data_IF_774357361683
#
_entry.id   IF_774357361683
#
_cell.length_a   1.000
_cell.length_b   1.000
_cell.length_c   1.000
_cell.angle_alpha   90.00
_cell.angle_beta   90.00
_cell.angle_gamma   90.00
#
_symmetry.space_group_name_H-M   'P 1'
#
loop_
_entity.id
_entity.type
_entity.pdbx_description
1 polymer ?
#
# COMPACT_ATOMS: atom_id res chain seq x y z
N UNK A 1 -3.52 -19.57 10.99
CA UNK A 1 -3.48 -18.38 11.37
C UNK A 1 -2.36 -18.08 11.42
N UNK A 2 -1.30 -17.35 10.08
CA UNK A 2 0.09 -16.47 10.38
C UNK A 2 0.18 -14.76 10.50
N UNK A 3 1.34 -14.25 10.89
CA UNK A 3 1.46 -13.07 10.98
C UNK A 3 2.13 -12.77 10.21
N UNK A 4 1.43 -11.53 9.65
CA UNK A 4 2.72 -11.48 8.09
C UNK A 4 3.38 -9.15 8.31
N UNK A 5 4.28 -9.15 8.39
CA UNK A 5 5.14 -8.18 7.97
C UNK A 5 5.18 -7.76 6.53
N UNK A 6 4.74 -7.13 5.68
CA UNK A 6 5.09 -6.25 4.26
C UNK A 6 5.78 -5.13 4.71
N UNK A 7 6.57 -5.27 4.20
CA UNK A 7 7.74 -3.91 4.27
C UNK A 7 7.92 -3.20 2.73
N UNK A 8 7.01 -2.05 2.58
CA UNK A 8 7.54 -1.00 1.95
C UNK A 8 8.28 -0.10 1.92
N UNK A 9 9.71 -0.11 0.70
CA UNK A 9 10.99 0.73 0.70
C UNK A 9 10.66 1.44 -0.75
N UNK A 10 10.32 1.34 -1.45
CA UNK A 10 10.29 1.92 -2.38
C UNK A 10 9.15 2.66 -3.08
N UNK A 11 9.95 4.24 -2.61
CA UNK A 11 9.37 5.22 -2.78
C UNK A 11 8.79 5.84 -4.39
N UNK A 12 8.06 6.93 -4.33
CA UNK A 12 7.37 7.52 -5.58
C UNK A 12 8.55 7.80 -6.83
N UNK A 13 7.59 7.84 -8.30
CA UNK A 13 8.74 8.34 -9.18
C UNK A 13 9.78 7.73 -10.37
N UNK A 14 9.52 6.29 -10.20
CA UNK A 14 9.53 4.94 -10.69
C UNK A 14 8.67 4.24 -11.49
N UNK A 15 8.53 3.76 -12.43
CA UNK A 15 7.87 2.95 -12.93
C UNK A 15 7.70 1.79 -12.18
N UNK A 16 8.82 0.86 -11.94
CA UNK A 16 9.16 -0.09 -11.14
C UNK A 16 8.97 0.23 -9.73
N UNK A 17 8.86 1.35 -9.06
CA UNK A 17 8.06 1.11 -8.08
C UNK A 17 7.06 1.63 -7.55
N UNK A 18 6.46 2.07 -8.16
CA UNK A 18 4.85 1.62 -8.90
C UNK A 18 4.27 0.43 -8.60
N UNK A 19 4.97 -0.49 -9.53
CA UNK A 19 4.50 -1.53 -9.46
C UNK A 19 5.30 -2.31 -8.32
N UNK A 20 6.12 -2.24 -7.12
CA UNK A 20 6.26 -2.87 -6.16
C UNK A 20 5.17 -2.53 -4.95
N UNK A 21 4.89 -0.89 -4.98
CA UNK A 21 3.85 -0.34 -4.67
C UNK A 21 2.64 -1.28 -4.47
N UNK A 22 2.07 -1.31 -5.75
CA UNK A 22 0.66 -1.89 -6.24
C UNK A 22 0.75 -3.62 -5.93
N UNK A 23 1.91 -4.24 -5.91
CA UNK A 23 2.52 -5.53 -5.29
C UNK A 23 1.97 -5.62 -3.76
N UNK A 24 2.77 -5.13 -3.34
CA UNK A 24 2.43 -4.75 -1.71
C UNK A 24 1.17 -4.65 -0.79
N UNK A 25 0.06 -3.88 -1.73
CA UNK A 25 -1.29 -3.59 -1.62
C UNK A 25 -1.95 -4.67 -1.79
N UNK A 26 -2.12 -5.60 -3.54
CA UNK A 26 -2.55 -6.80 -3.77
C UNK A 26 -2.06 -8.41 -2.42
N UNK A 27 -0.85 -8.30 -2.60
CA UNK A 27 -0.29 -9.38 -2.24
C UNK A 27 -0.92 -9.30 -0.36
N UNK A 28 -1.01 -7.92 0.37
CA UNK A 28 -1.58 -7.81 1.64
C UNK A 28 -2.78 -7.79 1.87
N UNK A 29 -3.65 -7.45 0.73
CA UNK A 29 -5.04 -8.04 0.90
C UNK A 29 -5.77 -9.42 1.01
N UNK A 30 -4.96 -10.43 -0.43
CA UNK A 30 -4.86 -11.23 -0.12
C UNK A 30 -4.50 -12.47 0.71
N UNK A 31 -3.44 -12.15 1.55
CA UNK A 31 -3.38 -12.46 2.63
C UNK A 31 -4.17 -12.31 3.79
N UNK A 32 -4.70 -11.47 3.94
CA UNK A 32 -5.86 -11.04 4.45
C UNK A 32 -7.62 -11.88 4.45
N UNK A 33 -7.30 -11.50 3.02
CA UNK A 33 -8.28 -12.44 2.54
C UNK A 33 -8.19 -14.24 2.83
N UNK A 34 -7.04 -14.47 2.76
CA UNK A 34 -6.99 -16.10 3.23
C UNK A 34 -7.09 -15.88 5.04
N UNK A 35 -7.16 -15.23 5.37
CA UNK A 35 -7.69 -15.16 6.89
C UNK A 35 -6.60 -15.30 8.01
N UNK A 36 -5.33 -14.78 7.40
CA UNK A 36 -4.01 -14.18 8.35
C UNK A 36 -3.82 -12.56 8.75
N UNK A 37 -3.14 -12.41 10.16
CA UNK A 37 -2.71 -11.24 10.64
C UNK A 37 -1.87 -10.60 9.51
N UNK A 38 -1.82 -9.62 8.75
CA UNK A 38 -1.08 -8.34 8.11
C UNK A 38 -1.25 -7.20 8.38
N UNK A 39 0.16 -6.96 8.38
CA UNK A 39 0.68 -5.15 8.16
C UNK A 39 1.58 -5.15 7.45
N UNK A 40 0.86 -4.06 6.55
CA UNK A 40 1.22 -3.16 5.78
C UNK A 40 2.10 -2.25 5.90
N UNK A 41 3.78 -2.15 6.43
CA UNK A 41 4.65 -1.14 6.54
C UNK A 41 5.11 -0.21 5.47
N UNK A 42 5.01 1.33 5.37
CA UNK A 42 5.64 2.11 4.72
C UNK A 42 6.80 2.52 5.27
N UNK A 43 7.67 2.09 5.49
CA UNK A 43 9.39 2.53 5.73
C UNK A 43 9.82 3.15 4.58
N UNK A 44 11.09 4.11 5.42
CA UNK A 44 11.86 4.50 3.92
C UNK A 44 11.65 5.97 3.01
N UNK A 45 11.57 5.73 1.36
CA UNK A 45 11.46 6.54 0.92
C UNK A 45 9.75 5.82 0.65
N UNK A 46 9.10 5.10 0.96
CA UNK A 46 7.63 4.76 0.80
C UNK A 46 6.57 5.65 1.15
N UNK A 47 7.12 6.02 2.73
CA UNK A 47 6.80 7.03 3.12
C UNK A 47 5.97 8.25 2.21
N UNK A 48 6.49 8.65 1.51
CA UNK A 48 6.60 9.93 0.89
C UNK A 48 5.12 9.37 0.05
N UNK A 49 4.43 7.99 -0.26
CA UNK A 49 3.72 7.15 -0.99
C UNK A 49 1.81 8.29 -0.35
N UNK A 50 2.22 8.31 1.54
CA UNK A 50 1.07 8.78 2.30
C UNK A 50 1.13 10.25 2.22
N UNK A 51 1.98 11.08 1.76
CA UNK A 51 1.94 12.48 1.25
C UNK A 51 1.17 12.42 -0.08
N UNK A 52 1.50 11.53 -0.80
CA UNK A 52 0.75 11.47 -2.11
C UNK A 52 -0.81 11.23 -2.77
N UNK A 53 -1.06 10.12 -1.63
CA UNK A 53 -2.50 9.71 -1.68
C UNK A 53 -3.52 10.69 -0.70
N UNK A 54 -3.41 12.28 -0.90
CA UNK A 54 -4.01 12.98 0.00
C UNK A 54 -4.41 14.32 -1.74
N UNK A 55 -3.62 14.55 -3.13
CA UNK A 55 -3.82 15.28 -3.85
C UNK A 55 -4.34 15.25 -4.69
N UNK A 56 -5.83 15.74 -5.12
CA UNK A 56 -6.75 15.76 -5.97
C UNK A 56 -6.21 16.07 -7.47
N UNK A 57 -5.20 16.67 -7.66
CA UNK A 57 -4.96 16.69 -8.73
C UNK A 57 -3.34 16.10 -9.45
N UNK A 58 -3.34 14.94 -8.60
CA UNK A 58 -2.47 14.09 -8.97
C UNK A 58 -2.72 12.67 -10.46
N UNK A 59 -2.77 12.71 -11.67
CA UNK A 59 -3.65 11.88 -12.30
C UNK A 59 -3.38 10.50 -11.83
N UNK A 60 -2.22 9.95 -11.75
CA UNK A 60 -1.76 8.58 -11.19
C UNK A 60 -2.58 8.18 -10.17
N UNK A 61 -3.14 9.33 -9.40
CA UNK A 61 -3.39 8.99 -7.99
C UNK A 61 -4.82 8.46 -8.27
N UNK A 62 -5.82 8.79 -8.89
CA UNK A 62 -7.41 8.37 -9.39
C UNK A 62 -7.33 6.98 -9.30
N UNK A 63 -6.19 6.07 -9.86
CA UNK A 63 -6.06 4.88 -9.70
C UNK A 63 -5.81 4.39 -8.37
N UNK A 64 -4.32 4.55 -8.08
CA UNK A 64 -4.11 4.07 -7.02
C UNK A 64 -4.40 4.84 -5.26
N UNK A 65 -4.74 6.05 -5.20
CA UNK A 65 -5.39 6.22 -3.99
C UNK A 65 -6.40 5.65 -3.52
N UNK A 66 -7.40 5.38 -4.84
CA UNK A 66 -8.68 4.62 -4.86
C UNK A 66 -8.36 2.96 -4.01
N UNK A 67 -7.15 2.34 -4.62
CA UNK A 67 -7.11 0.62 -3.90
C UNK A 67 -6.99 0.97 -2.59
N UNK A 68 -5.47 1.93 -2.63
CA UNK A 68 -5.39 2.20 -1.30
C UNK A 68 -6.65 2.71 -0.33
N UNK A 69 -7.44 3.24 -0.48
CA UNK A 69 -8.91 3.81 -0.07
C UNK A 69 -9.44 2.56 0.47
N UNK A 70 -9.82 1.83 -0.31
CA UNK A 70 -10.56 0.21 -0.64
C UNK A 70 -9.81 -0.42 0.40
N UNK A 71 -8.29 -0.64 0.67
CA UNK A 71 -7.31 -1.59 1.36
C UNK A 71 -7.90 -1.14 3.19
N UNK A 72 -8.21 -0.10 3.00
CA UNK A 72 -8.71 0.65 4.34
C UNK A 72 -9.76 0.66 4.89
N UNK A 73 -10.58 0.62 3.86
CA UNK A 73 -12.24 -0.09 4.60
C UNK A 73 -12.10 -1.00 4.66
N UNK A 74 -11.41 -1.91 3.87
CA UNK A 74 -11.00 -3.41 3.73
C UNK A 74 -10.37 -3.88 5.42
N UNK A 75 -10.17 -2.39 6.19
CA UNK A 75 -9.64 -2.83 7.38
C UNK A 75 -8.19 -3.56 7.40
N UNK A 76 -7.58 -3.24 6.25
CA UNK A 76 -6.00 -3.02 6.68
C UNK A 76 -5.50 -2.61 7.53
N UNK A 77 -4.59 -3.81 8.33
CA UNK A 77 -3.48 -2.58 9.21
C UNK A 77 -2.51 -1.95 8.76
N UNK A 78 -2.02 -1.01 8.58
CA UNK A 78 -1.19 -0.34 7.92
C UNK A 78 -0.13 0.66 9.06
N UNK A 79 1.13 0.43 9.04
CA UNK A 79 2.02 1.71 9.69
C UNK A 79 3.03 1.95 8.88
N UNK A 80 3.50 3.43 9.26
CA UNK A 80 5.05 4.09 9.14
C UNK A 80 5.74 3.94 10.64
#
# INVERSE_FOLDING_TARGET
MEKFAIILQAGPGTHESHARMFHSMVYSKELREAGHDVRLIFDGAATEWLAKWGDPQDADDRGMGGFFTQLKDAGLAYAV
#
